data_IF_803417996819
#
_entry.id   IF_803417996819
#
_cell.length_a   1.000
_cell.length_b   1.000
_cell.length_c   1.000
_cell.angle_alpha   90.00
_cell.angle_beta   90.00
_cell.angle_gamma   90.00
#
_symmetry.space_group_name_H-M   'P 1'
#
loop_
_entity.id
_entity.type
_entity.pdbx_description
1 polymer ?
#
# COMPACT_ATOMS: atom_id res chain seq x y z
N UNK A 1 -59.65 22.03 -32.07
CA UNK A 1 -59.46 22.69 -33.17
C UNK A 1 -58.08 23.20 -32.64
N UNK A 2 -56.68 21.97 -32.79
CA UNK A 2 -55.16 22.03 -32.57
C UNK A 2 -54.67 22.94 -32.94
N UNK A 3 -53.50 23.52 -32.58
CA UNK A 3 -51.98 22.78 -32.00
C UNK A 3 -51.27 24.12 -31.41
N UNK A 4 -50.83 23.35 -30.04
CA UNK A 4 -49.26 23.55 -30.02
C UNK A 4 -48.45 24.94 -29.91
N UNK A 5 -47.21 24.24 -28.62
CA UNK A 5 -46.43 24.97 -28.37
C UNK A 5 -45.48 25.28 -27.16
N UNK A 6 -45.23 24.59 -25.75
CA UNK A 6 -44.04 24.94 -25.54
C UNK A 6 -43.56 25.35 -24.70
N UNK A 7 -42.26 24.49 -23.70
CA UNK A 7 -41.64 25.06 -22.81
C UNK A 7 -41.65 25.52 -21.40
N UNK A 8 -41.43 24.69 -20.04
CA UNK A 8 -41.13 25.51 -18.93
C UNK A 8 -40.84 24.42 -17.73
N UNK A 9 -39.71 23.62 -17.63
CA UNK A 9 -39.60 22.94 -17.00
C UNK A 9 -38.61 23.57 -15.74
N UNK A 10 -39.34 23.63 -14.62
CA UNK A 10 -38.64 24.31 -13.66
C UNK A 10 -37.84 23.97 -12.75
N UNK A 11 -36.76 23.59 -12.75
CA UNK A 11 -35.75 22.95 -11.61
C UNK A 11 -34.07 23.22 -11.58
N UNK A 12 -34.32 24.35 -10.76
CA UNK A 12 -33.27 25.36 -10.75
C UNK A 12 -31.74 24.69 -10.25
N UNK A 13 -31.03 24.83 -11.29
CA UNK A 13 -29.57 24.26 -11.10
C UNK A 13 -28.77 25.12 -10.12
N UNK A 14 -28.31 25.45 -8.73
CA UNK A 14 -27.43 25.94 -7.96
C UNK A 14 -27.49 25.12 -6.92
N UNK A 15 -26.10 24.21 -6.71
CA UNK A 15 -25.55 23.44 -5.39
C UNK A 15 -24.21 23.70 -5.54
N UNK A 16 -22.99 24.25 -5.38
CA UNK A 16 -22.04 23.83 -5.23
C UNK A 16 -21.43 23.61 -3.76
N UNK A 17 -20.91 22.26 -3.29
CA UNK A 17 -20.89 21.85 -2.50
C UNK A 17 -19.01 21.67 -2.11
N UNK A 18 -18.71 22.71 -1.49
CA UNK A 18 -17.58 22.64 -0.27
C UNK A 18 -18.03 21.56 1.05
N UNK A 19 -17.09 20.69 1.01
CA UNK A 19 -17.17 19.70 2.49
C UNK A 19 -15.84 19.94 3.21
N UNK A 20 -15.84 20.72 4.40
CA UNK A 20 -14.84 21.00 4.79
C UNK A 20 -14.92 19.47 6.34
N UNK A 21 -14.57 18.25 6.27
CA UNK A 21 -14.44 17.44 7.15
C UNK A 21 -13.84 17.99 8.26
N UNK A 22 -14.03 18.64 9.30
CA UNK A 22 -13.78 19.11 10.42
C UNK A 22 -13.13 17.31 11.18
N UNK A 23 -12.33 17.14 12.35
CA UNK A 23 -11.75 16.13 12.95
C UNK A 23 -13.31 15.27 13.32
N UNK A 24 -13.27 14.15 13.16
CA UNK A 24 -14.53 13.34 13.38
C UNK A 24 -13.97 12.37 14.54
N UNK A 25 -14.57 13.13 15.90
CA UNK A 25 -14.55 11.97 17.08
C UNK A 25 -16.50 11.39 17.38
N UNK A 26 -16.40 9.93 17.25
CA UNK A 26 -17.66 9.37 17.73
C UNK A 26 -17.37 7.98 16.63
N UNK A 27 -18.15 6.81 17.16
CA UNK A 27 -18.32 5.53 16.80
C UNK A 27 -19.04 5.50 15.91
N UNK A 28 -18.64 5.06 14.55
CA UNK A 28 -19.48 4.98 13.43
C UNK A 28 -19.82 3.33 12.98
N UNK A 29 -20.69 2.46 13.31
CA UNK A 29 -20.97 1.31 13.15
C UNK A 29 -21.89 1.09 11.59
N UNK A 30 -20.98 0.87 10.96
CA UNK A 30 -21.59 0.75 9.44
C UNK A 30 -20.86 -0.80 9.19
N UNK A 31 -21.96 -1.71 8.93
CA UNK A 31 -21.64 -2.91 7.75
C UNK A 31 -21.01 -4.50 8.53
N UNK A 32 -21.83 -5.26 9.03
CA UNK A 32 -21.35 -6.59 9.33
C UNK A 32 -20.06 -7.30 8.80
N UNK A 33 -18.54 -6.91 9.82
CA UNK A 33 -17.85 -7.44 9.40
C UNK A 33 -16.94 -6.96 10.62
N UNK A 34 -16.40 -8.09 11.76
CA UNK A 34 -15.31 -7.98 12.83
C UNK A 34 -14.01 -6.73 13.15
N UNK A 35 -14.43 -5.42 13.27
CA UNK A 35 -13.51 -4.38 13.14
C UNK A 35 -12.61 -4.84 14.58
N UNK A 36 -12.07 -5.39 14.72
CA UNK A 36 -10.77 -5.57 15.46
C UNK A 36 -10.07 -4.38 15.35
N UNK A 37 -10.73 -3.04 15.87
CA UNK A 37 -9.21 -1.77 16.86
C UNK A 37 -8.72 -2.26 17.69
N UNK A 38 -7.67 -3.12 17.45
CA UNK A 38 -6.95 -3.56 18.53
C UNK A 38 -6.87 -1.75 18.72
N UNK A 39 -6.63 -1.45 20.49
CA UNK A 39 -6.05 -0.35 20.71
C UNK A 39 -4.67 0.41 20.73
N UNK A 40 -4.63 1.36 19.89
CA UNK A 40 -3.59 2.02 19.29
C UNK A 40 -2.94 2.19 21.21
N UNK A 41 -2.49 1.55 21.81
CA UNK A 41 -1.90 1.48 22.84
C UNK A 41 -0.28 1.82 22.63
N UNK A 42 0.02 3.36 22.10
CA UNK A 42 1.20 4.05 23.10
C UNK A 42 2.34 3.40 23.18
N UNK A 43 3.38 3.30 21.87
CA UNK A 43 4.58 3.35 21.93
C UNK A 43 5.39 1.91 21.46
N UNK A 44 4.61 1.71 20.61
CA UNK A 44 5.43 0.87 19.84
C UNK A 44 6.81 0.82 19.54
N UNK A 45 7.18 0.24 20.46
CA UNK A 45 8.95 -0.03 20.24
C UNK A 45 8.90 -1.27 19.36
N UNK A 46 9.39 -1.36 18.39
CA UNK A 46 9.54 -3.05 17.48
C UNK A 46 10.07 -4.04 18.40
N UNK A 47 9.28 -4.96 18.64
CA UNK A 47 9.51 -6.22 19.59
C UNK A 47 10.59 -6.80 18.82
N UNK A 48 10.75 -7.74 19.83
CA UNK A 48 12.25 -8.81 19.06
C UNK A 48 11.12 -10.04 18.50
N UNK A 49 9.64 -9.94 18.65
CA UNK A 49 8.72 -10.38 17.76
C UNK A 49 8.22 -9.89 16.88
N UNK A 50 8.42 -8.60 16.30
CA UNK A 50 8.53 -7.89 15.25
C UNK A 50 9.51 -8.33 14.31
N UNK A 51 10.79 -8.31 14.96
CA UNK A 51 11.53 -8.74 14.06
C UNK A 51 11.76 -9.65 13.82
N UNK A 52 11.83 -11.09 14.49
CA UNK A 52 11.13 -12.12 14.06
C UNK A 52 10.75 -12.52 12.94
N UNK A 53 9.26 -11.55 13.09
CA UNK A 53 8.10 -11.25 12.13
C UNK A 53 8.53 -11.23 10.76
N UNK A 54 9.38 -10.15 10.56
CA UNK A 54 10.29 -9.62 9.48
C UNK A 54 11.62 -10.39 9.03
N UNK A 55 11.70 -11.17 9.30
CA UNK A 55 12.70 -12.40 9.25
C UNK A 55 12.01 -13.82 8.87
N UNK A 56 10.69 -14.11 9.11
CA UNK A 56 10.12 -14.79 8.70
C UNK A 56 9.41 -14.58 6.83
N UNK A 57 9.05 -13.38 7.06
CA UNK A 57 8.09 -12.44 5.79
C UNK A 57 9.41 -12.95 4.79
N UNK A 58 10.70 -12.02 5.06
CA UNK A 58 11.69 -12.50 3.99
C UNK A 58 12.34 -13.74 3.86
N UNK A 59 12.15 -15.10 4.85
CA UNK A 59 12.25 -16.53 4.57
C UNK A 59 11.23 -16.83 3.54
N UNK A 60 9.73 -16.28 3.59
CA UNK A 60 8.66 -17.05 2.74
C UNK A 60 9.34 -16.46 1.59
N UNK A 61 9.37 -15.38 1.32
CA UNK A 61 9.64 -14.36 0.09
C UNK A 61 11.17 -15.40 -0.79
N UNK A 62 11.97 -15.99 -0.09
CA UNK A 62 13.31 -16.33 -0.24
C UNK A 62 13.01 -17.79 -0.79
N UNK A 63 11.57 -18.85 -0.14
CA UNK A 63 10.94 -19.38 -0.73
C UNK A 63 10.65 -19.39 -1.66
N UNK A 64 9.28 -18.05 -1.89
CA UNK A 64 8.90 -18.28 -3.62
C UNK A 64 9.63 -17.61 -4.51
N UNK A 65 11.04 -17.09 -4.46
CA UNK A 65 11.71 -16.97 -5.31
C UNK A 65 12.77 -18.23 -5.85
N UNK A 66 12.95 -19.26 -4.58
CA UNK A 66 13.57 -20.13 -5.42
C UNK A 66 12.66 -21.50 -5.87
N UNK A 67 11.15 -21.09 -5.64
CA UNK A 67 10.38 -22.20 -6.18
C UNK A 67 9.83 -21.62 -7.46
N UNK A 68 9.94 -20.38 -7.79
CA UNK A 68 9.55 -19.35 -9.25
C UNK A 68 10.48 -18.78 -9.92
N UNK A 69 11.79 -18.86 -10.02
CA UNK A 69 12.60 -18.13 -10.38
C UNK A 69 12.79 -18.72 -11.48
N UNK A 70 13.74 -18.76 -12.44
CA UNK A 70 13.81 -19.92 -13.27
C UNK A 70 16.01 -19.95 -13.11
N UNK A 71 16.25 -20.73 -13.82
CA UNK A 71 18.10 -21.26 -13.14
C UNK A 71 18.61 -19.75 -13.67
N UNK A 72 18.51 -18.89 -14.73
CA UNK A 72 19.54 -18.40 -15.11
C UNK A 72 19.20 -17.07 -14.26
N UNK A 73 17.69 -16.99 -13.77
CA UNK A 73 17.92 -15.89 -12.52
C UNK A 73 17.97 -15.76 -10.79
N UNK A 74 18.03 -17.33 -11.03
CA UNK A 74 17.91 -17.51 -9.31
C UNK A 74 18.80 -16.54 -8.25
N UNK A 75 20.38 -16.88 -8.86
CA UNK A 75 21.03 -16.25 -8.29
C UNK A 75 21.23 -14.59 -8.29
N UNK A 76 19.94 -14.09 -9.08
CA UNK A 76 20.23 -12.16 -9.26
C UNK A 76 18.71 -12.48 -8.49
N UNK A 77 17.80 -13.25 -8.48
CA UNK A 77 16.59 -12.22 -7.50
C UNK A 77 17.28 -12.88 -6.20
N UNK A 78 17.94 -14.07 -5.61
CA UNK A 78 18.30 -14.27 -4.26
C UNK A 78 19.04 -12.99 -3.84
N UNK A 79 19.91 -12.44 -4.84
CA UNK A 79 20.43 -11.41 -4.38
C UNK A 79 19.44 -10.06 -3.75
N UNK A 80 18.82 -9.92 -4.96
CA UNK A 80 17.29 -8.76 -4.78
C UNK A 80 16.82 -8.96 -3.65
N UNK A 81 16.77 -9.87 -3.48
CA UNK A 81 15.94 -10.06 -1.85
C UNK A 81 16.51 -10.39 -0.62
N UNK A 82 17.99 -10.26 -0.69
CA UNK A 82 18.93 -9.72 0.25
C UNK A 82 19.23 -8.17 0.36
N UNK A 83 19.52 -7.86 -0.64
CA UNK A 83 19.07 -5.91 -1.22
C UNK A 83 18.11 -5.79 -0.04
N UNK A 84 17.01 -6.13 -0.46
CA UNK A 84 15.57 -6.07 0.37
C UNK A 84 15.03 -6.19 1.39
N UNK A 85 16.18 -7.01 2.14
CA UNK A 85 16.22 -6.98 3.46
C UNK A 85 17.51 -6.18 4.56
N UNK A 86 18.04 -5.96 3.89
CA UNK A 86 18.97 -4.98 3.99
C UNK A 86 18.54 -3.78 3.81
N UNK A 87 18.25 -3.22 2.59
CA UNK A 87 17.44 -1.94 2.72
C UNK A 87 16.27 -1.43 3.63
N UNK A 88 15.77 -2.54 4.59
CA UNK A 88 14.88 -2.72 5.71
C UNK A 88 15.21 -2.72 7.00
N UNK A 89 16.11 -3.27 6.99
CA UNK A 89 16.57 -3.85 8.26
C UNK A 89 17.96 -3.04 8.88
N UNK A 90 18.43 -2.32 7.53
CA UNK A 90 19.35 -1.61 8.08
C UNK A 90 19.21 -0.10 8.96
N UNK A 91 19.90 0.48 9.74
CA UNK A 91 19.99 1.66 10.59
C UNK A 91 19.15 2.21 9.88
N UNK A 92 18.94 2.53 8.53
CA UNK A 92 18.23 3.63 8.01
C UNK A 92 17.80 3.17 6.95
N UNK A 93 16.32 2.70 6.85
CA UNK A 93 15.49 2.07 6.01
C UNK A 93 15.72 3.08 4.80
N UNK A 94 16.26 2.40 3.63
CA UNK A 94 16.71 2.58 2.27
C UNK A 94 15.40 2.48 1.42
N UNK A 95 14.37 3.46 1.20
CA UNK A 95 13.15 3.51 0.69
C UNK A 95 13.16 3.36 -1.37
N UNK A 96 14.79 4.36 -1.45
CA UNK A 96 14.86 4.13 -2.73
C UNK A 96 15.47 2.90 -3.42
N UNK A 97 16.26 2.00 -2.60
CA UNK A 97 16.56 0.59 -2.68
C UNK A 97 15.42 -0.43 -2.67
N UNK A 98 14.26 -0.26 -1.48
CA UNK A 98 13.44 -0.75 -1.59
C UNK A 98 12.43 -0.84 -3.07
N UNK A 99 12.19 0.40 -3.45
CA UNK A 99 11.68 0.67 -4.84
C UNK A 99 12.74 -0.20 -6.14
N UNK A 100 13.64 0.19 -6.14
CA UNK A 100 14.74 0.10 -7.19
C UNK A 100 14.24 -2.10 -7.17
N UNK A 101 14.56 -2.15 -6.35
CA UNK A 101 14.46 -3.92 -5.86
C UNK A 101 12.87 -4.55 -6.73
N UNK A 102 11.99 -3.47 -6.07
CA UNK A 102 10.57 -3.82 -6.15
C UNK A 102 10.94 -3.86 -8.33
N UNK A 103 10.78 -3.02 -8.91
CA UNK A 103 11.11 -2.69 -10.04
C UNK A 103 11.55 -3.91 -10.54
N UNK A 104 12.58 -4.07 -10.64
CA UNK A 104 13.59 -5.24 -11.17
C UNK A 104 12.64 -6.49 -10.88
N UNK A 105 11.96 -6.84 -9.18
CA UNK A 105 11.31 -8.40 -9.81
C UNK A 105 10.02 -8.18 -10.91
N UNK A 106 9.22 -7.08 -10.84
CA UNK A 106 8.37 -6.70 -12.00
C UNK A 106 8.81 -7.03 -13.21
N UNK A 107 9.81 -6.28 -13.61
CA UNK A 107 10.51 -6.65 -14.93
C UNK A 107 10.69 -7.67 -14.76
N UNK A 108 11.48 -8.74 -14.34
CA UNK A 108 12.50 -9.96 -14.61
C UNK A 108 11.40 -11.19 -14.05
N UNK A 109 10.75 -11.03 -12.90
CA UNK A 109 10.03 -12.17 -12.37
C UNK A 109 8.61 -11.93 -12.12
N UNK A 110 7.56 -11.18 -12.61
CA UNK A 110 6.07 -10.79 -12.35
C UNK A 110 5.96 -11.78 -11.65
N UNK A 111 5.74 -13.11 -11.36
CA UNK A 111 5.40 -13.95 -10.64
C UNK A 111 5.74 -13.48 -9.22
N UNK A 112 6.62 -13.57 -8.89
CA UNK A 112 7.23 -12.78 -7.55
C UNK A 112 6.88 -11.79 -7.05
N UNK A 113 6.99 -10.55 -8.09
CA UNK A 113 6.50 -9.56 -7.89
C UNK A 113 5.35 -9.27 -6.77
N UNK A 114 4.68 -9.83 -6.64
CA UNK A 114 3.25 -9.85 -6.45
C UNK A 114 3.41 -10.15 -4.52
N UNK A 115 4.03 -11.31 -4.37
CA UNK A 115 4.68 -11.53 -2.89
C UNK A 115 5.50 -10.46 -2.21
N UNK A 116 6.44 -9.87 -3.24
CA UNK A 116 7.75 -8.59 -3.04
C UNK A 116 6.69 -7.48 -2.65
N UNK A 117 5.61 -7.16 -3.34
CA UNK A 117 5.15 -6.20 -3.03
C UNK A 117 4.05 -6.03 -1.47
N UNK A 118 3.90 -7.47 -1.38
CA UNK A 118 2.86 -7.84 -0.20
C UNK A 118 3.86 -7.40 1.09
N UNK A 119 5.14 -7.84 0.88
CA UNK A 119 6.03 -7.41 2.13
C UNK A 119 6.16 -6.34 2.37
N UNK A 120 6.63 -5.41 0.90
CA UNK A 120 6.78 -4.19 1.26
C UNK A 120 5.59 -3.12 1.83
N UNK A 121 4.22 -3.51 1.55
CA UNK A 121 3.29 -3.04 2.17
C UNK A 121 2.46 -3.51 3.34
N UNK A 122 3.21 -4.62 3.77
CA UNK A 122 2.96 -5.04 5.40
C UNK A 122 3.42 -4.03 6.38
N UNK A 123 2.20 -4.51 7.56
CA UNK A 123 2.31 -3.61 8.64
C UNK A 123 3.66 -3.60 9.51
N UNK A 124 3.78 -4.76 9.81
CA UNK A 124 5.07 -4.80 10.48
C UNK A 124 6.05 -4.18 9.78
N UNK A 125 6.50 -3.74 8.65
CA UNK A 125 7.33 -3.32 8.00
C UNK A 125 7.27 -1.90 8.26
N UNK A 126 6.30 -1.14 8.16
CA UNK A 126 5.79 0.11 8.37
C UNK A 126 6.47 0.70 9.93
N UNK A 127 6.16 -0.50 11.31
CA UNK A 127 6.14 -0.75 12.58
C UNK A 127 7.99 -0.09 12.42
N UNK A 128 8.59 -1.07 12.08
CA UNK A 128 10.10 -1.11 11.75
C UNK A 128 10.61 -0.03 11.21
N UNK A 129 9.86 0.81 10.12
CA UNK A 129 10.60 2.00 9.60
C UNK A 129 10.12 3.15 10.68
N UNK A 130 8.82 2.76 11.13
CA UNK A 130 8.59 3.57 12.17
C UNK A 130 9.57 3.87 13.14
N UNK A 131 9.76 2.43 13.79
CA UNK A 131 11.18 2.68 14.77
C UNK A 131 12.66 3.54 14.48
N UNK A 132 12.82 3.14 13.51
CA UNK A 132 14.52 3.70 12.70
C UNK A 132 13.96 5.14 12.22
N UNK A 133 12.79 5.75 12.25
CA UNK A 133 12.60 7.61 12.51
C UNK A 133 12.08 7.97 11.14
N UNK A 134 10.90 9.06 11.75
CA UNK A 134 10.08 10.05 11.20
C UNK A 134 10.27 10.12 10.08
N UNK A 135 11.35 10.79 9.18
CA UNK A 135 11.22 10.99 7.81
C UNK A 135 11.86 9.26 7.29
N UNK A 136 12.53 8.43 7.55
CA UNK A 136 11.92 7.46 6.59
C UNK A 136 10.41 6.61 6.66
N UNK A 137 9.84 6.83 7.64
CA UNK A 137 8.54 6.68 7.67
C UNK A 137 7.45 7.52 7.01
N UNK A 138 8.01 8.33 6.97
CA UNK A 138 6.97 9.48 5.87
C UNK A 138 7.18 9.01 4.68
N UNK A 139 8.67 8.79 4.22
CA UNK A 139 9.33 8.72 2.93
C UNK A 139 8.57 7.32 2.61
N UNK A 140 9.02 6.45 2.98
CA UNK A 140 7.85 5.15 3.20
C UNK A 140 6.46 5.03 3.00
N UNK A 141 5.66 5.72 3.80
CA UNK A 141 4.12 5.74 3.70
C UNK A 141 3.86 6.70 2.50
N UNK A 142 4.44 7.75 2.32
CA UNK A 142 4.14 8.36 0.27
C UNK A 142 4.82 7.49 -0.46
N UNK A 143 5.11 6.59 -0.22
CA UNK A 143 5.59 5.87 -1.90
C UNK A 143 4.98 4.50 -1.26
N UNK A 144 4.88 3.74 -0.34
CA UNK A 144 3.62 2.67 -0.42
C UNK A 144 2.24 3.30 -1.08
N UNK A 145 2.12 4.50 -0.50
CA UNK A 145 0.42 5.57 -0.91
C UNK A 145 0.50 5.07 -2.26
N UNK A 146 1.63 5.48 -3.14
CA UNK A 146 1.54 5.45 -4.28
C UNK A 146 2.03 3.97 -5.12
N UNK A 147 1.92 3.27 -4.38
CA UNK A 147 1.91 1.46 -4.83
C UNK A 147 0.25 1.28 -5.09
N UNK A 148 -0.32 1.85 -4.02
CA UNK A 148 -2.03 1.13 -4.06
C UNK A 148 -2.82 1.54 -5.62
N UNK A 149 -2.92 0.99 -6.42
CA UNK A 149 -3.80 0.84 -7.52
C UNK A 149 -4.94 2.17 -7.09
N UNK A 150 -5.00 3.34 -8.01
CA UNK A 150 -5.94 4.03 -8.20
C UNK A 150 -7.34 3.23 -8.83
N UNK A 151 -8.04 2.95 -7.73
CA UNK A 151 -9.08 2.13 -7.89
C UNK A 151 -10.64 2.84 -7.97
N UNK A 152 -10.41 3.88 -8.33
CA UNK A 152 -11.85 4.75 -8.41
C UNK A 152 -11.74 5.87 -9.56
N UNK A 153 -11.68 5.40 -10.50
CA UNK A 153 -11.78 6.87 -11.96
C UNK A 153 -11.89 5.93 -12.86
N UNK A 154 -13.73 4.79 -12.59
CA UNK A 154 -14.38 4.67 -14.21
C UNK A 154 -15.29 5.15 -14.34
N UNK A 155 -15.44 5.98 -15.38
CA UNK A 155 -16.86 6.22 -15.90
C UNK A 155 -16.72 7.52 -16.80
N UNK A 156 -16.12 6.94 -17.76
CA UNK A 156 -16.78 7.47 -19.60
C UNK A 156 -17.76 6.97 -19.81
N UNK A 157 -18.32 8.31 -20.41
CA UNK A 157 -19.19 8.57 -21.67
C UNK A 157 -18.94 9.06 -22.94
N UNK A 158 -18.29 8.49 -23.60
CA UNK A 158 -18.53 8.73 -24.57
C UNK A 158 -20.03 8.51 -25.53
N UNK A 159 -20.53 9.73 -26.32
CA UNK A 159 -20.90 9.56 -27.47
C UNK A 159 -22.15 11.04 -27.74
#
# INVERSE_FOLDING_TARGET
MVKEGNEGNKGKADSRFETHIGSVHGPVHTGQGDIYVEHWDERRTVQAADLEAVRRLFADLRAAVAAQAPADLQAEAEARVDELEQAVTGEMPDVSAMERVRGWFLDHLPSVAGTVTSVLVNPILGKVVEAAGELAADEFRRWVGSVRPQGESGGGVEA
#
